data_IF_493404777299
#
_entry.id   IF_493404777299
#
_cell.length_a   1.000
_cell.length_b   1.000
_cell.length_c   1.000
_cell.angle_alpha   90.00
_cell.angle_beta   90.00
_cell.angle_gamma   90.00
#
_symmetry.space_group_name_H-M   'P 1'
#
loop_
_entity.id
_entity.type
_entity.pdbx_description
1 polymer ?
#
# COMPACT_ATOMS: atom_id res chain seq x y z
N UNK A 1 20.45 -28.04 -16.03
CA UNK A 1 20.70 -26.36 -16.53
C UNK A 1 21.50 -26.58 -17.95
N UNK A 2 20.86 -25.56 -18.48
CA UNK A 2 21.26 -25.10 -19.99
C UNK A 2 22.58 -23.82 -19.59
N UNK A 3 23.57 -24.12 -20.36
CA UNK A 3 24.44 -23.24 -20.80
C UNK A 3 24.95 -22.32 -19.00
N UNK A 4 25.02 -23.33 -17.41
CA UNK A 4 25.18 -23.16 -16.53
C UNK A 4 24.33 -22.81 -15.90
N UNK A 5 23.11 -21.86 -16.85
CA UNK A 5 21.72 -21.12 -16.00
C UNK A 5 20.67 -22.73 -15.46
N UNK A 6 20.02 -21.89 -14.52
CA UNK A 6 19.31 -23.16 -13.92
C UNK A 6 18.11 -22.84 -15.08
N UNK A 7 17.55 -23.50 -15.96
CA UNK A 7 16.35 -23.42 -16.53
C UNK A 7 15.05 -24.45 -16.45
N UNK A 8 13.53 -23.61 -16.22
CA UNK A 8 12.83 -24.97 -16.07
C UNK A 8 12.58 -25.78 -17.32
N UNK A 9 12.59 -27.20 -16.85
CA UNK A 9 12.25 -27.86 -18.05
C UNK A 9 10.81 -28.68 -17.92
N UNK A 10 10.15 -28.44 -16.91
CA UNK A 10 8.72 -28.95 -16.54
C UNK A 10 7.91 -28.44 -15.68
N UNK A 11 6.82 -28.07 -15.82
CA UNK A 11 5.79 -26.96 -15.11
C UNK A 11 4.61 -27.70 -15.11
N UNK A 12 4.12 -27.83 -13.92
CA UNK A 12 3.31 -28.70 -13.16
C UNK A 12 2.05 -27.76 -12.32
N UNK A 13 0.76 -26.74 -13.14
CA UNK A 13 0.10 -25.96 -12.61
C UNK A 13 -1.35 -27.21 -12.40
N UNK A 14 -1.59 -26.92 -11.09
CA UNK A 14 -2.86 -27.48 -10.65
C UNK A 14 -3.94 -26.35 -10.44
N UNK A 15 -4.99 -26.53 -11.19
CA UNK A 15 -6.00 -25.99 -11.66
C UNK A 15 -7.15 -26.49 -10.91
N UNK A 16 -7.81 -25.67 -10.59
CA UNK A 16 -9.82 -25.75 -10.03
C UNK A 16 -10.36 -24.71 -11.56
N UNK A 17 -11.08 -25.70 -12.39
CA UNK A 17 -12.16 -25.27 -13.11
C UNK A 17 -13.32 -25.40 -12.63
N UNK A 18 -14.55 -24.40 -13.62
CA UNK A 18 -16.27 -25.05 -12.82
C UNK A 18 -16.53 -25.29 -14.63
N UNK A 19 -17.08 -26.54 -14.59
CA UNK A 19 -17.89 -27.06 -15.68
C UNK A 19 -19.26 -27.21 -15.57
N UNK A 20 -20.08 -26.42 -16.08
CA UNK A 20 -21.47 -26.44 -16.66
C UNK A 20 -21.82 -28.10 -16.66
N UNK A 21 -22.97 -28.24 -15.35
CA UNK A 21 -23.76 -29.82 -15.63
C UNK A 21 -24.92 -29.61 -16.79
N UNK A 22 -25.29 -30.44 -16.74
CA UNK A 22 -26.98 -30.48 -18.00
C UNK A 22 -28.03 -30.16 -17.54
N UNK A 23 -27.72 -29.91 -15.65
CA UNK A 23 -29.10 -29.49 -15.31
C UNK A 23 -28.58 -27.95 -14.43
N UNK A 24 -28.10 -27.43 -15.43
CA UNK A 24 -27.77 -25.62 -14.45
C UNK A 24 -26.88 -25.42 -13.40
N UNK A 25 -26.29 -26.92 -12.95
CA UNK A 25 -25.30 -27.18 -12.00
C UNK A 25 -24.20 -26.84 -12.20
N UNK A 26 -23.46 -26.28 -11.35
CA UNK A 26 -21.91 -26.34 -11.56
C UNK A 26 -20.88 -27.17 -10.58
N UNK A 27 -20.56 -27.51 -11.51
CA UNK A 27 -19.30 -28.59 -10.84
C UNK A 27 -17.79 -28.26 -10.95
N UNK A 28 -17.50 -28.54 -9.88
CA UNK A 28 -15.66 -28.16 -9.40
C UNK A 28 -14.97 -28.99 -10.02
N UNK A 29 -13.78 -29.33 -10.81
CA UNK A 29 -13.22 -29.90 -11.05
C UNK A 29 -12.12 -29.84 -11.41
N UNK A 30 -10.98 -30.52 -10.64
CA UNK A 30 -9.22 -30.44 -10.25
C UNK A 30 -8.61 -30.81 -11.89
N UNK A 31 -7.84 -30.03 -12.41
CA UNK A 31 -7.15 -30.13 -13.95
C UNK A 31 -5.55 -30.20 -13.35
N UNK A 32 -4.65 -30.84 -13.77
CA UNK A 32 -3.20 -30.67 -13.74
C UNK A 32 -2.90 -29.83 -15.31
N UNK A 33 -2.06 -28.68 -15.47
CA UNK A 33 -1.69 -28.57 -16.99
C UNK A 33 -0.47 -28.99 -16.44
N UNK A 34 0.28 -29.10 -17.38
CA UNK A 34 1.53 -29.59 -17.58
C UNK A 34 2.30 -29.46 -19.00
N UNK A 35 3.14 -28.36 -18.59
CA UNK A 35 3.47 -27.84 -19.77
C UNK A 35 5.18 -27.95 -20.01
N UNK A 36 5.62 -28.34 -20.88
CA UNK A 36 6.77 -29.35 -21.70
C UNK A 36 7.48 -28.40 -22.71
N UNK A 37 8.64 -27.73 -22.63
CA UNK A 37 9.20 -27.75 -24.20
C UNK A 37 8.48 -28.49 -25.56
N UNK A 38 7.74 -27.51 -26.53
CA UNK A 38 7.23 -28.25 -27.25
C UNK A 38 5.60 -29.12 -27.30
N UNK A 39 5.44 -29.17 -26.22
CA UNK A 39 3.96 -30.01 -25.25
C UNK A 39 3.13 -29.20 -24.18
N UNK A 40 2.23 -29.56 -24.29
CA UNK A 40 0.99 -29.17 -23.39
C UNK A 40 0.19 -30.20 -23.09
N UNK A 41 0.03 -30.75 -22.17
CA UNK A 41 -1.05 -31.89 -21.68
C UNK A 41 -1.61 -31.39 -20.62
N UNK A 42 -3.19 -31.42 -20.60
CA UNK A 42 -4.15 -31.51 -19.39
C UNK A 42 -4.34 -32.49 -19.24
N UNK A 43 -4.27 -32.85 -17.81
CA UNK A 43 -4.95 -33.85 -17.11
C UNK A 43 -5.76 -33.60 -16.24
N UNK A 44 -7.52 -34.27 -16.55
CA UNK A 44 -8.47 -34.02 -15.54
C UNK A 44 -8.59 -35.14 -14.58
N UNK A 45 -9.37 -34.79 -13.38
CA UNK A 45 -9.31 -36.07 -12.11
C UNK A 45 -10.90 -36.21 -12.88
N UNK A 46 -11.16 -37.28 -13.20
CA UNK A 46 -12.15 -38.37 -12.82
C UNK A 46 -12.40 -39.10 -11.77
N UNK A 47 -13.98 -39.59 -11.47
CA UNK A 47 -14.38 -40.37 -10.86
C UNK A 47 -14.34 -41.71 -11.76
N UNK A 48 -13.59 -42.34 -11.10
CA UNK A 48 -13.28 -44.27 -11.69
C UNK A 48 -14.80 -44.90 -11.64
N UNK A 49 -14.88 -45.76 -12.07
CA UNK A 49 -16.16 -47.13 -11.70
C UNK A 49 -16.18 -46.93 -10.22
N UNK A 50 -15.29 -47.31 -9.06
CA UNK A 50 -15.13 -47.63 -8.15
C UNK A 50 -15.27 -46.48 -6.96
N UNK A 51 -15.26 -45.09 -7.01
CA UNK A 51 -14.99 -43.79 -6.52
C UNK A 51 -13.52 -43.72 -6.21
N UNK A 52 -12.20 -44.18 -7.24
CA UNK A 52 -11.46 -44.00 -7.01
C UNK A 52 -11.43 -42.92 -8.24
N UNK A 53 -10.55 -41.53 -7.65
CA UNK A 53 -10.14 -40.62 -8.51
C UNK A 53 -8.88 -41.19 -9.21
N UNK A 54 -8.81 -41.14 -10.64
CA UNK A 54 -8.01 -41.14 -11.55
C UNK A 54 -8.05 -39.76 -12.82
N UNK A 55 -6.78 -39.49 -12.90
CA UNK A 55 -6.12 -38.57 -13.67
C UNK A 55 -6.16 -39.09 -15.04
N UNK A 56 -7.15 -38.63 -16.01
CA UNK A 56 -7.41 -39.22 -17.37
C UNK A 56 -6.68 -37.18 -18.30
N UNK A 57 -5.70 -37.86 -19.03
CA UNK A 57 -5.35 -37.33 -20.48
C UNK A 57 -6.84 -36.71 -20.94
N UNK A 58 -6.93 -35.23 -20.50
CA UNK A 58 -8.15 -34.77 -21.15
C UNK A 58 -7.98 -33.97 -22.59
N UNK A 59 -6.59 -33.22 -22.50
CA UNK A 59 -6.17 -32.88 -23.84
C UNK A 59 -4.40 -32.90 -23.89
N UNK A 60 -4.31 -32.79 -25.13
CA UNK A 60 -2.95 -32.47 -25.80
C UNK A 60 -2.29 -32.21 -26.59
N UNK A 61 -1.52 -30.93 -26.76
CA UNK A 61 -1.13 -30.51 -28.37
C UNK A 61 0.06 -30.24 -27.90
N UNK A 62 0.81 -29.82 -29.24
CA UNK A 62 2.02 -29.28 -29.24
C UNK A 62 2.40 -27.81 -29.67
N UNK A 63 3.21 -27.31 -29.66
CA UNK A 63 3.86 -26.01 -29.19
C UNK A 63 4.71 -26.24 -30.36
N UNK A 64 4.97 -24.80 -30.73
CA UNK A 64 6.16 -25.00 -31.81
C UNK A 64 7.44 -24.37 -31.15
N UNK A 65 7.70 -24.11 -29.72
CA UNK A 65 8.39 -23.10 -28.78
C UNK A 65 8.51 -24.31 -28.10
N UNK A 66 10.70 -23.85 -28.00
CA UNK A 66 11.30 -24.98 -27.69
C UNK A 66 11.82 -24.66 -26.26
N UNK A 67 10.87 -24.04 -25.41
CA UNK A 67 11.06 -23.60 -24.19
C UNK A 67 9.56 -23.24 -23.00
N UNK A 68 9.70 -23.26 -21.79
CA UNK A 68 8.17 -23.28 -21.35
C UNK A 68 8.17 -21.50 -20.92
N UNK A 69 6.78 -21.27 -21.63
CA UNK A 69 6.44 -20.21 -21.76
C UNK A 69 6.02 -19.23 -20.32
N UNK A 70 6.75 -19.21 -19.65
CA UNK A 70 6.73 -18.58 -17.61
C UNK A 70 7.77 -17.75 -17.83
N UNK A 71 7.01 -16.40 -17.55
CA UNK A 71 7.89 -15.38 -16.73
C UNK A 71 7.79 -15.09 -15.87
N UNK A 72 8.96 -14.70 -14.78
CA UNK A 72 9.05 -15.51 -13.67
C UNK A 72 9.04 -13.68 -12.56
N UNK A 73 8.21 -13.20 -11.98
CA UNK A 73 8.73 -12.28 -11.52
C UNK A 73 9.13 -12.23 -10.08
N UNK A 74 10.37 -11.47 -9.91
CA UNK A 74 10.64 -11.84 -8.49
C UNK A 74 10.86 -9.96 -7.68
N UNK A 75 10.35 -10.35 -6.53
CA UNK A 75 10.22 -9.17 -5.70
C UNK A 75 11.54 -8.98 -4.81
N UNK A 76 11.98 -10.64 -3.98
CA UNK A 76 12.63 -10.47 -3.07
C UNK A 76 13.51 -12.13 -3.18
N UNK A 77 14.33 -11.89 -4.47
CA UNK A 77 15.09 -13.34 -5.02
C UNK A 77 15.36 -14.37 -3.50
N UNK A 78 14.88 -15.63 -3.36
CA UNK A 78 15.63 -15.91 -2.21
C UNK A 78 15.94 -17.64 -2.70
N UNK A 79 15.63 -18.20 -4.06
CA UNK A 79 15.97 -19.31 -4.76
C UNK A 79 15.61 -19.20 -6.24
N UNK A 80 15.16 -20.94 -6.99
CA UNK A 80 14.80 -20.77 -8.16
C UNK A 80 13.42 -20.89 -7.51
N UNK A 81 12.26 -19.74 -8.76
CA UNK A 81 10.84 -19.89 -8.63
C UNK A 81 10.75 -19.64 -6.96
N UNK A 82 11.18 -19.15 -6.49
CA UNK A 82 11.05 -18.55 -4.32
C UNK A 82 11.92 -16.92 -4.13
N UNK A 83 10.39 -16.45 -3.62
CA UNK A 83 10.84 -15.27 -3.31
C UNK A 83 9.82 -15.28 -1.95
N UNK A 84 10.53 -14.00 -1.13
CA UNK A 84 9.27 -13.08 0.18
C UNK A 84 9.34 -12.28 -0.27
N UNK A 85 7.96 -12.11 0.12
CA UNK A 85 6.82 -11.24 0.22
C UNK A 85 7.33 -10.15 0.80
N UNK A 86 7.90 -9.10 -0.16
CA UNK A 86 8.26 -7.43 0.56
C UNK A 86 7.33 -6.85 2.04
N UNK A 87 6.14 -7.07 1.84
CA UNK A 87 5.38 -6.28 2.98
C UNK A 87 4.91 -7.43 3.72
N UNK A 88 5.95 -8.54 3.77
CA UNK A 88 5.50 -9.25 5.26
C UNK A 88 5.57 -8.88 6.15
N UNK A 89 6.34 -8.17 6.62
CA UNK A 89 6.40 -7.46 7.84
C UNK A 89 5.63 -6.87 8.47
N UNK A 90 4.79 -5.97 7.40
CA UNK A 90 4.14 -4.85 7.57
C UNK A 90 2.64 -5.70 8.04
N UNK A 91 2.50 -7.18 7.11
CA UNK A 91 1.04 -7.89 7.57
C UNK A 91 1.57 -8.76 8.94
N UNK A 92 2.70 -8.60 9.47
CA UNK A 92 2.80 -9.53 10.75
C UNK A 92 2.58 -8.09 11.57
N UNK A 93 2.92 -6.89 11.64
CA UNK A 93 2.66 -5.71 12.31
C UNK A 93 1.36 -5.44 12.07
N UNK A 94 0.39 -5.86 11.39
CA UNK A 94 -1.07 -5.51 11.24
C UNK A 94 -1.65 -6.46 12.23
N UNK A 95 -1.09 -8.02 11.91
CA UNK A 95 -1.72 -8.79 12.96
C UNK A 95 -1.70 -8.28 14.52
N UNK A 96 -0.46 -7.84 14.93
CA UNK A 96 -0.10 -6.99 16.48
C UNK A 96 -0.92 -6.26 16.93
N UNK A 97 -1.46 -5.64 15.10
CA UNK A 97 -2.35 -4.28 15.59
C UNK A 97 -3.81 -4.67 15.78
N UNK A 98 -4.09 -5.52 15.23
CA UNK A 98 -5.65 -5.69 15.03
C UNK A 98 -5.79 -6.85 16.61
N UNK A 99 -4.94 -7.54 16.87
CA UNK A 99 -4.99 -8.22 18.55
C UNK A 99 -4.97 -6.63 20.16
N UNK A 100 -3.08 -5.84 19.43
CA UNK A 100 -3.48 -5.03 20.90
C UNK A 100 -4.78 -4.09 20.88
N UNK A 101 -5.29 -3.69 19.69
CA UNK A 101 -6.79 -2.78 19.08
C UNK A 101 -7.75 -3.60 20.36
N UNK A 102 -8.44 -5.12 19.55
CA UNK A 102 -8.84 -5.82 20.49
C UNK A 102 -8.87 -5.78 21.66
N UNK A 103 -7.84 -6.09 22.02
CA UNK A 103 -7.91 -5.96 23.61
C UNK A 103 -7.78 -4.52 24.35
N UNK A 104 -7.58 -3.44 23.82
CA UNK A 104 -7.60 -2.04 23.89
C UNK A 104 -9.34 -2.02 23.97
N UNK A 105 -10.41 -2.32 22.93
CA UNK A 105 -11.64 -2.09 23.48
C UNK A 105 -12.55 -3.10 24.12
N UNK A 106 -11.50 -4.22 24.78
CA UNK A 106 -12.00 -5.35 25.64
C UNK A 106 -11.75 -4.42 27.25
N UNK A 107 -10.39 -3.85 26.90
CA UNK A 107 -10.20 -3.18 28.46
C UNK A 107 -11.43 -1.86 29.08
N UNK A 108 -11.52 -1.49 27.84
CA UNK A 108 -12.25 0.30 27.88
C UNK A 108 -13.80 -0.36 27.61
N UNK A 109 -14.50 -1.64 27.16
CA UNK A 109 -15.65 -2.05 27.81
C UNK A 109 -15.99 -2.35 28.85
N UNK A 110 -15.03 -3.52 29.82
CA UNK A 110 -14.68 -3.79 31.06
C UNK A 110 -14.85 -2.36 32.05
N UNK A 111 -13.74 -0.98 31.63
CA UNK A 111 -13.80 -0.48 32.39
C UNK A 111 -14.70 0.88 32.30
N UNK A 112 -15.78 0.80 31.42
CA UNK A 112 -17.09 1.81 31.51
C UNK A 112 -18.04 1.41 32.08
N UNK A 113 -17.77 -0.14 32.89
CA UNK A 113 -18.93 -0.35 34.27
C UNK A 113 -18.10 -0.24 35.47
N UNK A 114 -18.80 1.09 36.40
CA UNK A 114 -17.91 1.20 37.65
C UNK A 114 -18.97 0.14 38.65
N UNK A 115 -17.83 -0.30 39.17
CA UNK A 115 -18.20 -1.49 40.19
C UNK A 115 -18.70 -0.71 41.64
N UNK A 116 -20.23 -0.86 42.23
CA UNK A 116 -20.94 0.16 43.20
C UNK A 116 -19.87 -1.14 44.31
N UNK A 117 -18.98 -0.64 45.36
CA UNK A 117 -19.20 -1.00 46.60
C UNK A 117 -19.46 -0.73 47.79
N UNK A 118 -20.36 -1.83 48.66
CA UNK A 118 -20.93 -1.23 49.66
C UNK A 118 -20.20 -1.78 50.82
N UNK A 119 -20.08 -0.58 51.75
CA UNK A 119 -18.78 -1.33 52.92
C UNK A 119 -19.78 -0.90 54.67
N UNK A 120 -19.86 -1.69 55.49
CA UNK A 120 -20.65 -1.75 56.59
C UNK A 120 -22.03 -1.61 56.80
N UNK A 121 -22.51 -2.96 55.76
CA UNK A 121 -24.11 -3.62 56.05
C UNK A 121 -23.43 -5.12 56.68
N UNK A 122 -24.70 -5.52 57.00
CA UNK A 122 -24.89 -6.63 57.72
C UNK A 122 -25.13 -7.75 56.78
N UNK A 123 -24.81 -8.96 56.96
CA UNK A 123 -24.91 -9.84 55.68
C UNK A 123 -25.93 -10.21 55.33
N UNK A 124 -27.17 -10.10 56.46
CA UNK A 124 -28.58 -10.26 56.00
C UNK A 124 -29.53 -9.26 55.36
N UNK A 125 -28.69 -7.68 55.04
CA UNK A 125 -29.23 -6.50 54.31
C UNK A 125 -29.73 -6.36 53.19
N UNK A 126 -30.91 -6.63 52.49
CA UNK A 126 -30.99 -6.91 51.38
C UNK A 126 -30.83 -4.94 50.72
N UNK A 127 -29.88 -4.55 50.33
CA UNK A 127 -29.74 -3.33 49.29
C UNK A 127 -30.26 -2.94 48.34
N UNK A 128 -31.47 -2.31 48.28
CA UNK A 128 -32.04 -1.79 46.50
C UNK A 128 -31.33 -0.85 46.17
N UNK A 129 -30.56 -0.67 45.43
CA UNK A 129 -30.06 0.77 44.49
C UNK A 129 -30.75 1.04 43.73
N UNK A 130 -31.77 2.25 43.10
CA UNK A 130 -31.90 2.32 41.84
C UNK A 130 -31.75 3.98 41.46
N UNK A 131 -32.14 4.32 40.36
CA UNK A 131 -31.90 5.86 40.53
C UNK A 131 -33.58 6.48 41.00
N UNK A 132 -34.35 5.85 41.37
CA UNK A 132 -35.61 6.09 41.95
C UNK A 132 -35.58 5.98 43.47
N UNK A 133 -35.03 5.64 44.08
CA UNK A 133 -34.75 4.92 45.54
C UNK A 133 -33.32 5.84 46.24
N UNK A 134 -33.35 6.45 47.20
CA UNK A 134 -32.54 6.87 48.16
C UNK A 134 -31.99 5.92 49.17
N UNK A 135 -30.99 5.57 49.25
CA UNK A 135 -30.02 4.75 50.35
C UNK A 135 -29.62 5.64 51.34
N UNK A 136 -30.11 5.18 52.20
CA UNK A 136 -29.93 6.30 53.64
C UNK A 136 -28.78 4.65 54.64
N UNK A 137 -27.60 6.01 55.43
CA UNK A 137 -26.79 4.93 56.13
C UNK A 137 -27.01 5.83 57.54
N UNK A 138 -27.10 4.99 58.55
CA UNK A 138 -27.51 5.51 59.77
C UNK A 138 -25.39 5.92 60.39
N UNK A 139 -24.36 5.38 59.80
CA UNK A 139 -23.32 6.27 60.41
C UNK A 139 -22.53 6.21 59.09
N UNK A 140 -22.01 7.18 58.81
CA UNK A 140 -21.39 7.92 57.59
C UNK A 140 -19.90 7.25 57.82
N UNK A 141 -19.26 6.95 59.44
CA UNK A 141 -17.85 6.76 59.31
C UNK A 141 -17.74 5.08 59.10
N UNK A 142 -19.06 4.76 59.28
CA UNK A 142 -18.87 2.90 59.37
C UNK A 142 -19.95 2.66 57.77
N UNK A 143 -20.57 2.82 57.36
CA UNK A 143 -21.62 2.77 56.34
C UNK A 143 -21.08 3.83 55.37
N UNK A 144 -21.02 3.17 53.76
CA UNK A 144 -20.68 3.75 53.03
C UNK A 144 -21.45 2.93 51.70
N UNK A 145 -21.14 4.17 50.40
CA UNK A 145 -21.08 2.97 48.87
C UNK A 145 -20.01 4.02 48.62
N UNK A 146 -19.45 3.79 47.58
CA UNK A 146 -18.41 4.46 46.48
C UNK A 146 -17.99 3.54 45.33
N UNK A 147 -18.61 4.42 44.36
CA UNK A 147 -17.81 3.62 42.59
C UNK A 147 -16.57 3.03 42.73
N UNK A 148 -15.91 1.92 42.35
CA UNK A 148 -14.74 1.74 42.55
C UNK A 148 -14.30 1.64 40.76
N UNK A 149 -13.52 2.71 40.47
CA UNK A 149 -13.10 2.98 39.13
C UNK A 149 -11.68 2.31 38.37
N UNK A 150 -11.28 1.72 37.36
CA UNK A 150 -10.08 1.61 37.21
C UNK A 150 -9.17 3.15 37.05
N UNK A 151 -8.04 2.67 37.74
CA UNK A 151 -7.31 4.27 37.30
C UNK A 151 -6.88 4.72 35.64
N UNK A 152 -7.32 4.01 35.21
CA UNK A 152 -6.88 4.62 33.21
C UNK A 152 -5.78 4.50 32.92
N UNK A 153 -5.18 4.42 34.07
CA UNK A 153 -3.36 4.18 33.14
C UNK A 153 -2.79 3.32 32.42
N UNK A 154 -3.63 2.03 32.73
CA UNK A 154 -3.57 0.86 31.80
C UNK A 154 -3.36 1.12 30.08
N UNK A 155 -5.00 1.65 30.26
CA UNK A 155 -5.80 2.09 29.11
C UNK A 155 -4.72 3.13 28.27
N UNK A 156 -4.68 4.11 28.94
CA UNK A 156 -3.56 5.35 28.28
C UNK A 156 -2.19 4.50 27.92
N UNK A 157 -1.76 3.62 28.45
CA UNK A 157 -0.80 2.99 28.04
C UNK A 157 -0.59 2.44 26.75
N UNK A 158 -2.15 1.37 26.71
CA UNK A 158 -2.29 0.86 25.60
C UNK A 158 -2.22 1.64 24.42
N UNK A 159 -3.46 2.50 24.87
CA UNK A 159 -3.47 3.71 23.54
C UNK A 159 -2.00 4.08 22.80
N UNK A 160 -1.17 4.79 23.82
CA UNK A 160 0.33 4.93 23.26
C UNK A 160 1.21 3.67 22.46
N UNK A 161 1.13 2.32 23.02
CA UNK A 161 1.40 1.55 22.40
C UNK A 161 1.29 1.43 21.19
N UNK A 162 -0.14 1.44 20.81
CA UNK A 162 -1.20 1.34 19.34
C UNK A 162 -0.67 2.34 18.86
N UNK A 163 -0.19 3.76 19.09
CA UNK A 163 0.32 4.54 18.28
C UNK A 163 1.70 4.62 17.79
N UNK A 164 2.83 3.95 18.85
CA UNK A 164 4.01 3.86 18.35
C UNK A 164 4.23 2.58 17.44
N UNK A 165 2.83 1.40 17.36
CA UNK A 165 2.81 0.50 16.66
C UNK A 165 2.42 1.37 15.17
N UNK A 166 1.63 1.99 15.54
CA UNK A 166 1.58 2.46 13.83
C UNK A 166 2.56 3.34 13.28
N UNK A 167 3.32 3.97 14.24
CA UNK A 167 4.46 4.44 13.86
C UNK A 167 5.64 3.70 13.33
N UNK A 168 6.05 2.53 13.92
CA UNK A 168 6.00 1.50 13.40
C UNK A 168 6.11 0.98 12.06
N UNK A 169 4.98 0.55 12.23
CA UNK A 169 4.11 0.03 10.59
C UNK A 169 4.45 1.68 9.64
N UNK A 170 4.05 2.58 9.77
CA UNK A 170 4.12 4.08 8.93
C UNK A 170 5.62 3.75 7.92
N UNK A 171 6.71 3.64 9.31
CA UNK A 171 8.50 2.98 8.64
C UNK A 171 8.49 1.91 8.19
N UNK A 172 8.09 0.77 8.41
CA UNK A 172 7.58 -0.44 7.48
C UNK A 172 7.35 0.10 6.41
N UNK A 173 6.54 0.53 5.97
CA UNK A 173 5.74 0.90 4.68
C UNK A 173 6.60 2.21 4.02
N UNK A 174 7.01 2.67 4.71
CA UNK A 174 7.86 3.45 3.99
C UNK A 174 9.37 3.01 3.75
N UNK A 175 10.05 2.07 4.10
CA UNK A 175 11.46 1.75 3.75
C UNK A 175 11.20 1.21 1.88
N UNK A 176 9.88 0.70 1.50
CA UNK A 176 10.08 0.60 0.26
C UNK A 176 10.10 1.86 -0.52
N UNK A 177 10.06 3.21 0.03
CA UNK A 177 9.69 4.18 -1.09
C UNK A 177 11.71 4.99 -0.51
N UNK A 178 12.22 4.48 0.96
CA UNK A 178 13.24 5.04 1.21
C UNK A 178 14.50 4.67 0.51
N UNK A 179 15.41 4.97 -0.09
CA UNK A 179 17.06 4.42 -0.77
C UNK A 179 17.40 3.81 0.70
N UNK A 180 17.71 2.78 0.63
CA UNK A 180 18.67 2.12 1.44
C UNK A 180 20.26 2.84 1.23
N UNK A 181 20.59 3.90 1.82
CA UNK A 181 21.69 4.42 1.83
C UNK A 181 22.64 3.99 2.99
N UNK A 182 23.38 2.63 1.97
CA UNK A 182 24.37 1.76 2.85
C UNK A 182 25.72 2.77 3.31
N UNK A 183 25.92 4.20 2.30
CA UNK A 183 27.24 4.90 2.50
C UNK A 183 27.17 6.16 3.69
N UNK A 184 27.84 6.13 4.69
CA UNK A 184 28.18 7.34 5.27
C UNK A 184 28.89 8.32 4.70
N UNK A 185 28.04 9.14 3.71
CA UNK A 185 28.67 10.18 2.85
C UNK A 185 27.74 11.36 3.30
N UNK A 186 27.93 12.91 3.24
CA UNK A 186 27.74 13.89 3.47
C UNK A 186 26.45 14.19 2.56
N UNK A 187 25.45 14.69 2.98
CA UNK A 187 23.99 15.55 2.82
C UNK A 187 24.97 16.47 1.47
N UNK A 188 24.29 16.64 0.38
CA UNK A 188 24.06 17.86 -0.22
C UNK A 188 23.07 17.63 -1.84
N UNK A 189 21.75 18.07 -1.98
CA UNK A 189 21.45 18.63 -3.06
C UNK A 189 21.15 17.59 -3.94
N UNK A 190 21.82 16.71 -4.49
CA UNK A 190 21.11 15.59 -5.56
C UNK A 190 20.61 13.93 -5.50
N UNK A 191 19.90 14.39 -3.93
CA UNK A 191 19.53 13.23 -3.32
C UNK A 191 17.97 12.63 -3.88
N UNK A 192 16.90 13.40 -4.28
CA UNK A 192 15.60 12.75 -4.17
C UNK A 192 15.58 12.23 -5.31
N UNK A 193 15.86 12.52 -6.82
CA UNK A 193 16.14 11.80 -7.58
C UNK A 193 16.92 10.27 -7.67
N UNK A 194 18.48 10.49 -7.22
CA UNK A 194 18.82 9.17 -6.72
C UNK A 194 18.07 8.55 -5.58
N UNK A 195 17.57 9.11 -4.62
CA UNK A 195 16.76 7.74 -3.56
C UNK A 195 15.58 7.37 -4.15
N UNK A 196 14.95 8.09 -5.28
CA UNK A 196 14.05 7.12 -6.08
C UNK A 196 14.79 5.93 -6.94
N UNK A 197 15.81 5.96 -7.76
CA UNK A 197 16.46 5.47 -8.54
C UNK A 197 17.08 4.33 -7.73
N UNK A 198 17.04 4.07 -6.22
CA UNK A 198 17.62 3.42 -5.81
C UNK A 198 16.76 2.69 -4.43
N UNK A 199 14.96 3.23 -5.00
CA UNK A 199 14.55 2.60 -4.03
C UNK A 199 14.31 0.65 -3.95
N UNK A 200 13.73 -0.14 -2.86
CA UNK A 200 13.64 -1.25 -3.54
C UNK A 200 11.77 -1.02 -4.14
N UNK A 201 11.13 -0.44 -3.80
CA UNK A 201 9.84 -0.42 -4.84
C UNK A 201 9.97 -0.25 -6.57
N UNK A 202 11.29 1.21 -6.80
CA UNK A 202 11.96 1.34 -7.96
C UNK A 202 12.39 0.21 -8.60
N UNK A 203 13.41 -0.82 -7.98
CA UNK A 203 14.02 -1.60 -8.70
C UNK A 203 12.89 -2.58 -9.13
N UNK A 204 11.71 -3.32 -8.15
CA UNK A 204 10.60 -4.03 -8.30
C UNK A 204 9.65 -3.66 -9.64
N UNK A 205 9.41 -2.03 -9.95
CA UNK A 205 8.87 -1.65 -10.99
C UNK A 205 9.55 -1.99 -12.00
N UNK A 206 10.87 -1.58 -12.34
CA UNK A 206 11.79 -2.15 -13.46
C UNK A 206 11.57 -3.61 -13.44
N UNK A 207 11.57 -4.17 -12.89
CA UNK A 207 11.58 -6.10 -13.17
C UNK A 207 10.02 -6.62 -13.04
N UNK A 208 8.86 -5.54 -13.12
CA UNK A 208 7.99 -5.72 -13.80
C UNK A 208 8.11 -5.14 -15.19
N UNK A 209 8.41 -4.14 -15.51
CA UNK A 209 8.65 -3.84 -16.98
C UNK A 209 9.02 -4.98 -17.13
N UNK A 210 10.53 -5.72 -17.07
CA UNK A 210 11.02 -6.57 -17.68
C UNK A 210 10.35 -7.62 -17.77
N UNK A 211 9.67 -8.00 -16.74
CA UNK A 211 8.47 -9.26 -16.76
C UNK A 211 7.48 -9.24 -17.89
N UNK A 212 6.64 -7.67 -17.95
CA UNK A 212 5.61 -7.14 -19.21
C UNK A 212 6.57 -7.29 -20.58
N UNK A 213 7.76 -6.74 -21.03
CA UNK A 213 8.38 -6.65 -21.86
C UNK A 213 8.69 -8.09 -22.59
N UNK A 214 9.19 -9.11 -21.63
CA UNK A 214 9.05 -10.98 -21.68
C UNK A 214 8.33 -11.46 -22.42
N UNK A 215 7.27 -10.85 -22.03
CA UNK A 215 5.91 -11.27 -21.86
C UNK A 215 5.18 -11.15 -23.75
N UNK A 216 5.37 -9.44 -23.58
CA UNK A 216 5.29 -9.21 -25.02
C UNK A 216 6.10 -9.80 -26.04
N UNK A 217 7.02 -10.35 -26.06
CA UNK A 217 8.07 -10.65 -26.34
C UNK A 217 7.73 -11.99 -26.86
N UNK A 218 7.41 -12.76 -26.28
CA UNK A 218 6.79 -14.25 -26.64
C UNK A 218 5.31 -14.03 -27.21
N UNK A 219 4.73 -13.25 -26.71
CA UNK A 219 3.37 -12.96 -27.61
C UNK A 219 3.61 -12.31 -29.00
N UNK A 220 4.34 -11.66 -29.11
CA UNK A 220 5.04 -11.45 -31.09
C UNK A 220 5.53 -12.17 -31.55
N UNK A 221 6.25 -13.50 -30.85
CA UNK A 221 6.75 -14.64 -31.37
C UNK A 221 6.04 -16.04 -31.79
N UNK A 222 4.50 -15.67 -30.86
CA UNK A 222 3.47 -16.93 -31.44
C UNK A 222 3.21 -15.99 -32.73
N UNK A 223 3.01 -14.49 -32.63
CA UNK A 223 2.23 -14.01 -33.85
C UNK A 223 3.23 -14.08 -35.46
N UNK A 224 4.32 -14.59 -35.16
CA UNK A 224 5.48 -14.58 -35.88
C UNK A 224 5.96 -12.57 -36.70
N UNK A 225 5.68 -12.09 -34.97
CA UNK A 225 6.32 -10.64 -35.45
C UNK A 225 7.63 -10.42 -34.45
N UNK A 226 8.34 -9.62 -34.98
CA UNK A 226 9.91 -9.67 -34.33
C UNK A 226 9.97 -8.90 -33.26
N UNK A 227 8.97 -7.98 -32.87
CA UNK A 227 8.87 -7.18 -31.64
C UNK A 227 7.96 -7.38 -30.88
N UNK A 228 8.09 -8.00 -29.40
CA UNK A 228 6.82 -7.60 -28.78
C UNK A 228 6.40 -6.32 -28.44
N UNK A 229 7.03 -5.26 -28.37
CA UNK A 229 7.15 -3.73 -28.09
C UNK A 229 7.79 -3.76 -26.54
N UNK A 230 7.72 -2.41 -25.51
CA UNK A 230 8.14 -2.58 -24.46
C UNK A 230 7.26 -1.54 -23.30
N UNK A 231 6.92 -2.32 -22.35
CA UNK A 231 6.03 -1.29 -21.32
C UNK A 231 7.13 -0.43 -20.64
N UNK A 232 6.79 1.04 -20.21
CA UNK A 232 7.13 2.11 -19.20
C UNK A 232 5.93 2.05 -17.81
N UNK A 233 6.49 1.70 -16.73
CA UNK A 233 5.88 1.41 -15.54
C UNK A 233 6.34 2.82 -15.02
N UNK A 234 5.28 3.62 -14.52
CA UNK A 234 6.09 5.36 -14.14
C UNK A 234 6.32 5.23 -13.01
N UNK A 235 7.51 5.09 -12.46
CA UNK A 235 7.82 4.91 -10.47
C UNK A 235 8.37 6.37 -10.38
N UNK A 236 7.73 7.37 -10.60
CA UNK A 236 7.56 8.67 -10.01
C UNK A 236 6.13 8.73 -8.88
N UNK A 237 6.51 7.98 -7.97
CA UNK A 237 5.94 7.93 -7.02
C UNK A 237 6.20 9.51 -6.64
N UNK A 238 5.36 10.74 -6.98
CA UNK A 238 4.72 12.02 -6.40
C UNK A 238 4.30 12.08 -4.69
N UNK A 239 6.06 11.89 -3.94
CA UNK A 239 5.37 11.82 -3.10
C UNK A 239 6.41 13.19 -2.28
N UNK A 240 5.99 13.93 -2.68
CA UNK A 240 5.96 15.47 -2.88
C UNK A 240 4.59 15.23 -1.65
N UNK A 241 4.87 15.30 -0.10
CA UNK A 241 4.47 16.08 0.86
C UNK A 241 4.21 17.77 0.15
N UNK A 242 3.29 18.02 -0.28
CA UNK A 242 2.82 19.80 -0.66
C UNK A 242 3.69 20.21 0.61
N UNK A 243 5.19 20.63 0.74
CA UNK A 243 5.52 21.66 1.57
C UNK A 243 5.75 22.36 0.58
N UNK A 244 5.10 23.37 0.47
CA UNK A 244 4.96 25.05 -0.19
C UNK A 244 6.34 25.50 0.28
N UNK A 245 7.24 25.17 0.04
CA UNK A 245 8.82 25.76 0.49
C UNK A 245 8.40 27.34 0.02
N UNK A 246 7.79 27.70 0.87
CA UNK A 246 7.52 29.51 1.34
C UNK A 246 8.70 30.02 0.99
N UNK A 247 9.74 29.53 1.92
CA UNK A 247 10.76 30.41 1.54
C UNK A 247 12.14 30.56 0.13
N UNK A 248 11.67 29.37 -0.58
CA UNK A 248 12.07 29.48 -1.85
C UNK A 248 11.09 30.09 -2.82
N UNK A 249 9.84 30.45 -2.74
CA UNK A 249 8.99 30.97 -3.37
C UNK A 249 9.53 32.90 -3.00
N UNK A 250 9.30 32.84 -1.73
CA UNK A 250 10.31 34.56 -1.35
C UNK A 250 11.50 34.64 -2.25
N UNK A 251 12.34 33.63 -2.29
CA UNK A 251 13.62 33.95 -2.82
C UNK A 251 13.75 34.44 -4.20
N UNK A 252 12.49 33.60 -4.93
CA UNK A 252 12.08 33.88 -6.33
C UNK A 252 11.58 35.63 -6.71
N UNK A 253 10.55 36.05 -5.33
CA UNK A 253 10.13 36.60 -6.06
C UNK A 253 11.10 38.21 -5.50
N UNK A 254 11.92 37.61 -4.94
CA UNK A 254 13.10 38.89 -4.01
C UNK A 254 13.83 38.60 -5.29
N UNK A 255 14.60 37.29 -5.94
CA UNK A 255 15.30 37.75 -7.51
C UNK A 255 14.29 38.55 -8.28
N UNK A 256 13.12 38.37 -8.77
CA UNK A 256 12.05 38.67 -9.75
C UNK A 256 11.70 40.15 -9.22
N UNK A 257 12.10 40.94 -7.95
CA UNK A 257 11.88 42.66 -7.77
C UNK A 257 13.32 42.83 -8.14
N UNK A 258 14.65 42.04 -7.70
CA UNK A 258 15.90 42.49 -8.00
C UNK A 258 16.15 42.97 -9.60
N UNK A 259 15.38 42.25 -10.29
CA UNK A 259 15.82 42.43 -12.02
C UNK A 259 16.64 41.25 -12.17
N UNK A 260 17.27 39.88 -11.55
CA UNK A 260 18.36 39.06 -11.60
C UNK A 260 18.18 37.91 -12.28
N UNK A 261 16.40 37.79 -12.55
CA UNK A 261 15.89 36.54 -12.72
C UNK A 261 14.68 37.57 -14.33
N UNK A 262 14.98 36.41 -15.19
CA UNK A 262 13.85 36.97 -16.18
C UNK A 262 12.54 36.41 -15.90
N UNK A 263 11.77 37.48 -16.29
CA UNK A 263 10.23 36.60 -15.83
C UNK A 263 9.67 35.50 -16.29
N UNK A 264 9.76 35.25 -17.61
CA UNK A 264 9.98 33.39 -17.42
C UNK A 264 10.78 32.30 -17.32
N UNK A 265 11.78 32.70 -16.79
CA UNK A 265 12.81 31.88 -15.56
C UNK A 265 12.01 31.59 -14.25
N UNK A 266 11.57 32.77 -14.11
CA UNK A 266 10.76 32.89 -12.28
C UNK A 266 9.86 31.87 -12.99
N UNK A 267 8.89 32.19 -13.80
CA UNK A 267 7.29 31.25 -13.60
C UNK A 267 7.84 29.50 -14.05
N UNK A 268 9.10 29.43 -14.63
CA UNK A 268 9.41 28.22 -14.60
C UNK A 268 9.96 27.35 -13.45
N UNK A 269 10.85 28.39 -12.64
CA UNK A 269 11.51 27.49 -11.32
C UNK A 269 9.93 27.52 -10.67
N UNK A 270 8.95 28.78 -10.37
CA UNK A 270 7.75 28.33 -9.88
C UNK A 270 6.46 27.57 -10.18
N UNK A 271 6.95 26.60 -11.45
CA UNK A 271 6.29 25.95 -11.98
C UNK A 271 6.59 24.39 -11.42
N UNK A 272 8.41 24.22 -11.16
CA UNK A 272 9.43 23.31 -10.63
C UNK A 272 8.86 23.52 -9.32
N UNK A 273 8.56 24.48 -8.60
CA UNK A 273 8.44 24.41 -6.89
C UNK A 273 6.50 24.21 -6.94
N UNK A 274 5.83 23.98 -7.94
CA UNK A 274 4.22 23.75 -7.78
C UNK A 274 3.55 24.53 -7.54
N UNK A 275 3.82 26.33 -7.55
CA UNK A 275 3.15 27.26 -7.20
C UNK A 275 2.69 28.06 -8.05
N UNK A 276 2.76 27.26 -9.41
CA UNK A 276 1.65 27.76 -11.15
C UNK A 276 1.86 25.99 -11.60
N UNK A 277 0.74 25.96 -11.91
CA UNK A 277 0.43 24.40 -13.08
C UNK A 277 1.74 24.13 -14.04
N UNK A 278 2.10 23.37 -13.82
CA UNK A 278 3.08 22.63 -14.75
C UNK A 278 2.81 22.59 -16.15
N UNK A 279 1.65 21.85 -16.19
CA UNK A 279 0.96 21.52 -17.55
C UNK A 279 0.60 23.54 -18.57
N UNK A 280 0.69 24.48 -17.77
CA UNK A 280 0.85 25.75 -18.25
C UNK A 280 1.70 26.18 -19.13
N UNK A 281 1.34 27.14 -20.08
CA UNK A 281 2.46 27.56 -21.22
C UNK A 281 3.06 28.88 -20.93
N UNK A 282 4.25 28.77 -20.01
CA UNK A 282 4.69 29.95 -19.26
C UNK A 282 4.82 31.45 -20.15
N UNK A 283 4.59 31.48 -21.13
CA UNK A 283 4.01 32.42 -21.86
C UNK A 283 2.55 32.92 -21.76
N UNK A 284 1.69 32.55 -21.44
CA UNK A 284 0.13 32.41 -21.30
C UNK A 284 0.23 32.70 -19.95
N UNK A 285 1.00 32.31 -18.75
CA UNK A 285 0.62 32.72 -17.79
C UNK A 285 1.37 34.17 -17.24
N UNK A 286 2.56 34.61 -17.69
CA UNK A 286 2.76 35.68 -17.53
C UNK A 286 1.83 37.14 -18.64
N UNK A 287 1.26 36.56 -19.30
CA UNK A 287 0.34 37.36 -20.16
C UNK A 287 -1.04 37.77 -19.06
N UNK A 288 -1.40 36.65 -18.66
CA UNK A 288 -2.37 36.64 -17.51
C UNK A 288 -2.28 37.35 -16.87
N UNK A 289 -0.81 37.36 -15.71
CA UNK A 289 -0.44 38.15 -14.74
C UNK A 289 -0.48 39.82 -15.27
N UNK A 290 0.11 40.50 -16.51
CA UNK A 290 0.44 40.83 -17.31
C UNK A 290 -1.11 41.99 -17.69
N UNK A 291 -2.12 41.44 -17.76
CA UNK A 291 -3.47 41.23 -18.53
C UNK A 291 -4.28 41.79 -16.73
N UNK A 292 -4.20 41.08 -15.70
CA UNK A 292 -4.80 41.14 -14.55
C UNK A 292 -4.03 42.53 -14.03
N UNK A 293 -2.82 42.88 -14.37
CA UNK A 293 -2.39 44.44 -13.69
C UNK A 293 -3.34 45.32 -14.40
N UNK A 294 -3.54 45.24 -15.85
CA UNK A 294 -4.02 46.61 -16.54
C UNK A 294 -6.07 46.22 -16.28
N UNK A 295 -6.36 45.60 -15.96
CA UNK A 295 -7.63 45.01 -14.98
C UNK A 295 -7.98 45.96 -14.33
N UNK A 296 -6.89 46.17 -13.10
CA UNK A 296 -6.52 46.59 -11.65
C UNK A 296 -6.47 48.20 -12.05
N UNK A 297 -6.11 48.67 -12.92
CA UNK A 297 -6.00 50.18 -13.49
C UNK A 297 -7.42 50.87 -13.99
N UNK A 298 -7.94 49.94 -14.89
CA UNK A 298 -9.02 50.21 -15.19
C UNK A 298 -10.32 50.85 -14.50
N UNK A 299 -10.01 49.84 -13.69
CA UNK A 299 -11.02 49.83 -12.37
C UNK A 299 -10.45 51.34 -11.38
N UNK A 300 -9.55 51.74 -11.38
CA UNK A 300 -8.62 52.64 -10.76
C UNK A 300 -9.47 54.44 -11.50
N UNK A 301 -9.62 53.63 -12.54
CA UNK A 301 -9.48 55.01 -13.60
C UNK A 301 -11.30 56.07 -13.33
N UNK A 302 -11.97 54.22 -13.59
CA UNK A 302 -13.47 54.50 -13.83
C UNK A 302 -13.87 55.17 -12.25
N UNK A 303 -12.99 55.11 -11.72
CA UNK A 303 -13.87 55.53 -9.92
C UNK A 303 -13.35 57.35 -10.00
N UNK A 304 -12.34 57.30 -10.48
CA UNK A 304 -12.41 58.88 -10.64
C UNK A 304 -13.09 60.03 -11.47
N UNK A 305 -14.17 59.35 -12.15
CA UNK A 305 -15.24 60.51 -12.92
C UNK A 305 -16.27 60.58 -11.82
#
# INVERSE_FOLDING_TARGET
MKKGKVVLTDLRIKEVIIIDGDDFGQKKVEQIRHIMPRRVEIYRRSEGTNGESVWTLHESWNTSRDDIPLVTLYTKKTGFMRGTPPLLNLGLLNIKHWQSQSEQDNILHVARVPLLVAYGLDRNEELTVGASTATIFEDRTKNGLEYVEHSGAAIESGETSLEKLENQMRHAGAKLLRAENTSTKSVDQTNEERMQENSPLYTMANSLEDALDNILQIMAEWIGESCGGNVDVRTELDVSAQVFDSSSALAVQSLRQGGDIRQIDAVRVLQALKFIDQDSRPEEVIDELKNQSVMLMEINDANRE
#
